data_IF_326976607757
#
_entry.id   IF_326976607757
#
_cell.length_a   1.000
_cell.length_b   1.000
_cell.length_c   1.000
_cell.angle_alpha   90.00
_cell.angle_beta   90.00
_cell.angle_gamma   90.00
#
_symmetry.space_group_name_H-M   'P 1'
#
loop_
_entity.id
_entity.type
_entity.pdbx_description
1 polymer ?
#
# COMPACT_ATOMS: atom_id res chain seq x y z
N UNK A 1 -3.67 48.59 27.40
CA UNK A 1 -2.76 49.15 26.62
C UNK A 1 -1.77 47.74 26.49
N UNK A 2 -1.18 47.67 25.49
CA UNK A 2 -1.64 48.36 24.12
C UNK A 2 -2.13 47.51 22.99
N UNK A 3 -2.72 48.04 22.01
CA UNK A 3 -3.01 47.44 21.08
C UNK A 3 -2.03 47.91 19.79
N UNK A 4 -1.38 46.70 18.86
CA UNK A 4 -0.51 47.01 17.77
C UNK A 4 -1.24 47.08 16.29
N UNK A 5 -0.83 48.14 15.33
CA UNK A 5 -1.36 48.15 13.88
C UNK A 5 -1.02 47.16 12.68
N UNK A 6 -1.66 47.15 12.08
CA UNK A 6 -1.67 46.27 10.47
C UNK A 6 -0.83 47.43 9.83
N UNK A 7 0.16 46.40 9.50
CA UNK A 7 1.07 47.47 8.42
C UNK A 7 0.69 46.88 6.92
N UNK A 8 -0.17 48.19 6.33
CA UNK A 8 0.12 47.64 4.90
C UNK A 8 1.12 47.98 4.23
N UNK A 9 1.91 47.42 3.19
CA UNK A 9 2.86 47.73 1.94
C UNK A 9 1.44 48.02 0.61
N UNK A 10 2.43 49.22 0.18
CA UNK A 10 1.43 49.74 -1.28
C UNK A 10 2.36 48.85 -2.39
N UNK A 11 1.97 48.81 -3.45
CA UNK A 11 2.03 48.94 -4.97
C UNK A 11 3.27 49.98 -5.19
N UNK A 12 4.02 49.47 -5.90
CA UNK A 12 5.04 50.37 -6.91
C UNK A 12 4.87 49.79 -8.36
N UNK A 13 4.28 50.10 -9.33
CA UNK A 13 4.06 49.75 -10.55
C UNK A 13 4.94 50.72 -11.26
N UNK A 14 6.36 50.20 -12.04
CA UNK A 14 7.33 50.95 -12.54
C UNK A 14 7.27 50.25 -13.97
N UNK A 15 6.74 51.24 -14.80
CA UNK A 15 6.76 50.64 -16.35
C UNK A 15 7.66 51.47 -17.01
N UNK A 16 8.57 50.91 -17.85
CA UNK A 16 9.36 51.40 -18.82
C UNK A 16 10.19 50.72 -20.23
N UNK A 17 9.27 51.56 -21.30
CA UNK A 17 9.48 50.50 -22.45
C UNK A 17 11.07 50.86 -23.25
N UNK A 18 11.52 50.14 -23.99
CA UNK A 18 12.34 50.62 -25.10
C UNK A 18 13.01 49.48 -25.68
N UNK A 19 12.61 49.12 -26.94
CA UNK A 19 12.88 48.76 -28.27
C UNK A 19 14.36 48.09 -28.29
N UNK A 20 14.12 46.89 -29.58
CA UNK A 20 14.97 46.83 -31.00
C UNK A 20 16.58 46.53 -30.70
N UNK A 21 17.10 45.38 -31.09
CA UNK A 21 18.12 44.98 -31.72
C UNK A 21 18.85 43.68 -32.03
N UNK A 22 18.63 43.24 -33.39
CA UNK A 22 19.23 42.38 -33.82
C UNK A 22 20.46 42.44 -33.82
N UNK A 23 21.53 41.63 -33.75
CA UNK A 23 22.80 41.40 -34.16
C UNK A 23 23.51 39.79 -34.39
N UNK A 24 23.71 39.53 -35.58
CA UNK A 24 23.76 38.41 -36.10
C UNK A 24 25.29 38.26 -35.20
N UNK A 25 25.74 37.25 -34.86
CA UNK A 25 27.23 36.46 -34.88
C UNK A 25 26.81 34.78 -35.21
N UNK A 26 27.45 34.18 -36.37
CA UNK A 26 27.47 32.70 -36.29
C UNK A 26 28.93 32.17 -35.89
N UNK A 27 28.73 30.89 -35.97
CA UNK A 27 29.88 30.23 -35.33
C UNK A 27 29.13 29.54 -33.67
N UNK A 28 29.15 28.09 -33.45
CA UNK A 28 29.78 27.09 -34.09
C UNK A 28 28.85 26.17 -33.62
N UNK A 29 28.59 25.10 -34.23
CA UNK A 29 28.33 24.10 -34.21
C UNK A 29 27.98 22.81 -32.70
N UNK A 30 26.95 22.87 -32.44
CA UNK A 30 26.38 21.56 -32.11
C UNK A 30 24.96 21.63 -31.52
N UNK A 31 24.27 21.70 -32.30
CA UNK A 31 22.57 21.28 -32.03
C UNK A 31 22.85 19.75 -31.37
N UNK A 32 23.18 19.22 -30.70
CA UNK A 32 22.96 18.05 -30.12
C UNK A 32 21.29 18.28 -30.14
N UNK A 33 20.63 17.48 -30.80
CA UNK A 33 19.24 17.33 -30.92
C UNK A 33 18.91 16.57 -29.34
N UNK A 34 18.70 17.56 -28.30
CA UNK A 34 18.08 17.14 -27.45
C UNK A 34 17.23 16.52 -27.64
N UNK A 35 16.89 15.50 -27.84
CA UNK A 35 15.99 14.71 -28.14
C UNK A 35 15.04 14.51 -26.99
N UNK A 36 13.67 15.06 -26.82
CA UNK A 36 13.27 15.19 -25.62
C UNK A 36 12.28 13.62 -25.64
N UNK A 37 13.36 13.32 -25.13
CA UNK A 37 12.56 11.35 -24.80
C UNK A 37 11.71 11.20 -24.08
N UNK A 38 10.42 11.34 -24.30
CA UNK A 38 9.01 11.65 -23.62
C UNK A 38 9.55 10.10 -22.54
N UNK A 39 9.45 10.35 -21.21
CA UNK A 39 9.69 9.20 -20.43
C UNK A 39 8.75 8.04 -20.43
N UNK A 40 9.49 6.79 -20.80
CA UNK A 40 8.90 5.99 -21.52
C UNK A 40 8.45 4.80 -19.52
N UNK A 41 7.34 4.43 -20.06
CA UNK A 41 6.90 3.45 -18.65
C UNK A 41 7.98 2.20 -18.94
N UNK A 42 8.48 1.49 -17.80
CA UNK A 42 9.50 0.55 -18.04
C UNK A 42 8.65 -0.92 -16.83
N UNK A 43 8.63 -2.07 -17.28
CA UNK A 43 7.96 -3.05 -16.83
C UNK A 43 8.48 -2.99 -15.74
N UNK A 44 8.84 -3.80 -14.47
CA UNK A 44 9.24 -4.57 -13.42
C UNK A 44 8.43 -5.59 -12.56
N UNK A 45 9.01 -6.36 -11.98
CA UNK A 45 8.39 -7.14 -11.25
C UNK A 45 8.90 -7.64 -9.79
N UNK A 46 8.24 -6.87 -9.04
CA UNK A 46 8.22 -7.36 -7.53
C UNK A 46 8.91 -8.47 -7.01
N UNK A 47 10.06 -9.16 -6.52
CA UNK A 47 10.42 -10.61 -6.36
C UNK A 47 10.12 -11.11 -4.95
N UNK A 48 10.07 -11.96 -4.59
CA UNK A 48 9.85 -13.09 -3.44
C UNK A 48 11.13 -12.96 -2.57
N UNK A 49 11.52 -12.60 -1.37
CA UNK A 49 12.26 -12.78 -0.65
C UNK A 49 13.16 -14.37 -0.47
N UNK A 50 12.36 -15.02 -0.83
CA UNK A 50 12.43 -16.80 -0.69
C UNK A 50 13.25 -17.42 -2.05
N UNK A 51 12.94 -16.76 -3.35
CA UNK A 51 13.80 -16.94 -4.48
C UNK A 51 14.28 -16.34 -5.72
N UNK A 52 15.98 -15.53 -4.93
CA UNK A 52 16.25 -14.55 -5.61
C UNK A 52 17.99 -15.41 -5.83
N UNK A 53 18.19 -14.78 -6.80
CA UNK A 53 19.69 -15.60 -7.22
C UNK A 53 20.58 -15.12 -5.95
N UNK A 54 22.00 -16.08 -5.65
CA UNK A 54 22.27 -15.77 -4.88
C UNK A 54 22.81 -14.59 -4.24
N UNK A 55 23.19 -14.19 -5.18
CA UNK A 55 24.10 -12.39 -5.21
C UNK A 55 22.92 -11.25 -4.93
N UNK A 56 21.87 -11.51 -5.29
CA UNK A 56 20.90 -10.64 -4.84
C UNK A 56 20.80 -10.87 -3.85
N UNK A 57 20.19 -12.64 -2.87
CA UNK A 57 20.23 -12.60 -1.93
C UNK A 57 21.04 -12.20 -0.61
N UNK A 58 22.20 -12.11 -1.04
CA UNK A 58 23.85 -11.83 0.03
C UNK A 58 23.29 -10.09 -0.15
N UNK A 59 23.20 -9.29 -1.24
CA UNK A 59 22.69 -8.02 -0.96
C UNK A 59 21.61 -7.81 -0.34
N UNK A 60 20.41 -8.42 -0.47
CA UNK A 60 19.69 -7.87 0.64
C UNK A 60 19.73 -8.35 2.01
N UNK A 61 20.96 -9.37 2.66
CA UNK A 61 21.45 -9.70 3.84
C UNK A 61 22.44 -7.94 4.05
N UNK A 62 22.88 -7.46 3.30
CA UNK A 62 23.57 -6.58 3.78
C UNK A 62 22.66 -5.40 4.19
N UNK A 63 22.13 -5.46 3.11
CA UNK A 63 20.94 -4.32 3.47
C UNK A 63 19.69 -4.56 4.96
N UNK A 64 19.77 -5.36 5.01
CA UNK A 64 19.14 -5.52 6.22
C UNK A 64 19.75 -5.15 7.34
N UNK A 65 21.09 -5.84 7.57
CA UNK A 65 21.96 -4.64 8.17
C UNK A 65 22.32 -3.20 8.55
N UNK A 66 21.38 -2.67 7.52
CA UNK A 66 21.97 -0.92 7.61
C UNK A 66 20.92 -0.92 8.47
N UNK A 67 21.41 0.21 9.79
CA UNK A 67 20.79 0.71 10.83
C UNK A 67 21.12 2.34 10.68
N UNK A 68 21.29 2.83 9.68
CA UNK A 68 20.73 4.26 8.85
C UNK A 68 19.01 4.29 8.85
N UNK A 69 18.98 5.21 8.91
CA UNK A 69 17.44 5.50 9.16
C UNK A 69 16.24 6.24 7.91
N UNK A 70 17.99 7.03 6.96
CA UNK A 70 17.51 7.32 5.56
C UNK A 70 17.77 6.19 4.61
N UNK A 71 17.03 6.47 3.40
CA UNK A 71 16.80 5.38 2.37
C UNK A 71 17.78 5.11 1.23
N UNK A 72 18.18 3.86 1.43
CA UNK A 72 19.02 3.18 0.53
C UNK A 72 18.80 2.22 -0.62
N UNK A 73 19.81 2.08 -1.30
CA UNK A 73 19.42 1.30 -2.63
C UNK A 73 21.03 0.49 -2.85
N UNK A 74 20.24 -0.41 -3.43
CA UNK A 74 21.55 -0.96 -4.61
C UNK A 74 20.95 -1.95 -5.84
N UNK A 75 21.85 -2.13 -6.86
CA UNK A 75 21.98 -2.61 -8.26
C UNK A 75 22.66 -3.77 -8.01
N UNK A 76 21.90 -4.73 -7.85
CA UNK A 76 22.48 -6.25 -8.92
C UNK A 76 22.30 -6.46 -10.10
N UNK A 77 23.10 -6.61 -11.23
CA UNK A 77 23.03 -7.44 -12.03
C UNK A 77 23.43 -8.97 -11.98
N UNK A 78 22.33 -10.08 -12.10
CA UNK A 78 21.64 -11.48 -12.03
C UNK A 78 20.89 -11.68 -12.79
N UNK A 79 21.12 -13.46 -13.53
CA UNK A 79 20.33 -14.21 -14.24
C UNK A 79 19.65 -13.41 -15.38
N UNK A 80 20.62 -12.49 -16.22
CA UNK A 80 20.27 -11.36 -17.38
C UNK A 80 19.21 -10.23 -16.93
N UNK A 81 18.90 -10.06 -15.89
CA UNK A 81 17.74 -8.89 -15.25
C UNK A 81 18.74 -8.19 -14.56
N UNK A 82 18.52 -6.85 -14.05
CA UNK A 82 18.44 -6.04 -13.09
C UNK A 82 18.05 -5.76 -11.67
N UNK A 83 18.21 -6.31 -10.76
CA UNK A 83 17.40 -6.39 -9.69
C UNK A 83 17.56 -5.23 -9.20
N UNK A 84 16.70 -4.03 -8.33
CA UNK A 84 16.93 -3.02 -7.94
C UNK A 84 16.23 -3.42 -6.53
N UNK A 85 17.13 -3.14 -5.37
CA UNK A 85 16.64 -3.34 -4.09
C UNK A 85 16.72 -1.82 -3.45
N UNK A 86 15.23 -1.68 -2.65
CA UNK A 86 15.46 -0.37 -1.85
C UNK A 86 14.71 -0.41 -0.50
N UNK A 87 15.32 0.51 0.39
CA UNK A 87 15.22 -0.01 1.80
C UNK A 87 14.65 2.06 2.01
N UNK A 88 13.59 1.91 2.96
CA UNK A 88 13.18 3.12 3.29
C UNK A 88 14.54 3.44 4.71
N UNK A 89 15.26 2.82 5.31
CA UNK A 89 16.07 2.63 6.00
C UNK A 89 15.50 1.92 7.11
N UNK A 90 16.38 2.25 8.29
CA UNK A 90 15.95 1.12 9.82
C UNK A 90 14.61 1.81 10.17
N UNK A 91 13.57 0.76 10.86
CA UNK A 91 12.19 1.30 11.54
C UNK A 91 12.34 0.06 12.75
N UNK A 92 11.50 1.54 13.53
CA UNK A 92 11.58 0.65 15.33
C UNK A 92 10.67 -0.37 15.30
N UNK A 93 9.77 -0.82 14.07
CA UNK A 93 8.52 -2.00 14.32
C UNK A 93 8.69 -2.70 13.12
N UNK A 94 8.65 -4.42 13.46
CA UNK A 94 8.37 -4.74 12.01
C UNK A 94 6.87 -4.63 11.15
N UNK A 95 7.09 -4.64 10.29
CA UNK A 95 5.64 -4.93 8.98
C UNK A 95 6.09 -3.71 8.20
N UNK A 96 6.92 -2.99 7.71
CA UNK A 96 7.41 -1.67 7.55
C UNK A 96 7.06 -2.14 5.44
N UNK A 97 7.08 -1.88 4.70
CA UNK A 97 7.47 -1.95 3.10
C UNK A 97 6.98 -0.92 2.08
N UNK A 98 7.57 -1.37 1.16
CA UNK A 98 7.91 -0.14 0.15
C UNK A 98 7.21 -0.68 -0.82
N UNK A 99 6.39 -0.08 -1.37
CA UNK A 99 5.88 -0.51 -3.02
C UNK A 99 6.18 0.67 -3.88
N UNK A 100 6.50 -0.11 -4.63
CA UNK A 100 6.94 1.05 -6.39
C UNK A 100 5.75 1.09 -6.88
N UNK A 101 5.21 2.22 -7.01
CA UNK A 101 4.24 3.02 -7.67
C UNK A 101 4.58 3.05 -9.36
N UNK A 102 5.66 3.62 -10.03
CA UNK A 102 6.25 3.09 -11.25
C UNK A 102 7.65 3.63 -11.45
N UNK A 103 7.98 3.34 -12.50
CA UNK A 103 9.12 3.06 -12.82
C UNK A 103 9.48 3.35 -14.15
N UNK A 104 9.96 4.61 -14.82
CA UNK A 104 9.96 5.46 -16.33
C UNK A 104 11.39 5.69 -16.34
N UNK A 105 12.32 5.29 -17.97
CA UNK A 105 13.00 5.21 -18.22
C UNK A 105 13.00 6.68 -19.07
N UNK A 106 14.07 7.75 -18.95
CA UNK A 106 14.46 8.44 -19.88
C UNK A 106 15.89 8.54 -20.66
N UNK A 107 15.91 7.62 -21.38
CA UNK A 107 17.37 7.95 -21.96
C UNK A 107 17.88 6.65 -21.38
N UNK A 108 19.16 7.40 -21.03
CA UNK A 108 20.01 6.19 -19.78
C UNK A 108 19.40 6.54 -18.38
N UNK A 109 18.30 7.30 -17.85
CA UNK A 109 17.91 7.51 -16.67
C UNK A 109 16.91 6.61 -16.18
N UNK A 110 16.67 5.91 -15.21
CA UNK A 110 15.44 5.00 -14.27
C UNK A 110 14.91 6.31 -13.19
N UNK A 111 14.15 6.34 -13.39
CA UNK A 111 13.65 7.34 -12.27
C UNK A 111 12.23 5.78 -11.55
N UNK A 112 12.82 5.70 -10.46
CA UNK A 112 11.84 4.82 -9.27
C UNK A 112 10.99 5.55 -8.69
N UNK A 113 9.54 5.06 -8.50
CA UNK A 113 8.89 6.30 -7.78
C UNK A 113 8.45 4.72 -6.58
N UNK A 114 8.92 5.56 -5.80
CA UNK A 114 8.05 4.21 -4.51
C UNK A 114 7.45 5.24 -2.95
N UNK A 115 6.60 4.62 -2.31
CA UNK A 115 5.93 4.84 -1.12
C UNK A 115 5.98 3.88 -0.01
N UNK A 116 6.46 4.77 0.90
CA UNK A 116 6.62 3.83 2.58
C UNK A 116 5.25 3.39 2.32
N UNK A 117 4.77 2.23 2.94
CA UNK A 117 3.66 0.88 4.34
C UNK A 117 3.72 1.60 5.22
N UNK A 118 3.63 2.21 6.16
CA UNK A 118 3.44 1.86 7.94
C UNK A 118 2.72 -0.02 7.98
N UNK A 119 3.10 -0.38 8.74
CA UNK A 119 2.23 -1.82 9.60
C UNK A 119 1.07 -0.74 10.00
N UNK A 120 0.04 -2.28 9.90
CA UNK A 120 -1.33 -1.86 10.72
C UNK A 120 -1.38 -1.83 12.19
N UNK A 121 -1.65 -0.70 12.74
CA UNK A 121 -2.09 -0.36 13.90
C UNK A 121 -2.14 -1.83 14.80
N UNK A 122 -2.93 -2.62 13.94
CA UNK A 122 -3.11 -4.29 15.07
C UNK A 122 -2.37 -5.33 14.59
N UNK A 123 -1.40 -4.94 13.50
CA UNK A 123 -0.26 -6.74 13.44
C UNK A 123 0.31 -6.60 14.52
N UNK A 124 0.72 -7.58 15.44
CA UNK A 124 1.29 -8.04 16.46
C UNK A 124 2.79 -7.62 15.29
N UNK A 125 3.13 -6.40 15.74
CA UNK A 125 4.59 -5.75 15.29
C UNK A 125 5.58 -6.44 16.20
N UNK A 126 6.44 -7.33 16.04
CA UNK A 126 7.84 -7.69 16.46
C UNK A 126 8.44 -5.96 16.77
N UNK A 127 8.43 -6.07 18.37
CA UNK A 127 8.95 -4.72 18.83
C UNK A 127 10.48 -4.96 18.48
N UNK A 128 11.10 -5.01 17.89
CA UNK A 128 12.18 -5.36 16.87
C UNK A 128 12.93 -4.62 15.67
N UNK A 129 13.85 -3.98 16.24
CA UNK A 129 14.46 -3.08 14.78
C UNK A 129 14.99 -3.40 13.46
N UNK A 130 14.20 -3.46 12.54
CA UNK A 130 14.29 -3.96 11.49
C UNK A 130 14.72 -2.70 10.28
N UNK A 131 14.92 -3.78 9.31
CA UNK A 131 14.97 -2.65 7.87
C UNK A 131 14.84 -3.55 7.04
N UNK A 132 13.68 -3.05 6.19
CA UNK A 132 12.82 -4.17 4.78
C UNK A 132 13.38 -3.34 3.74
N UNK A 133 13.63 -4.96 3.05
CA UNK A 133 14.42 -4.31 1.90
C UNK A 133 13.33 -4.92 0.87
N UNK A 134 13.38 -4.30 -0.07
CA UNK A 134 11.96 -4.52 -1.05
C UNK A 134 13.10 -4.63 -2.62
N UNK A 135 12.57 -5.80 -3.60
CA UNK A 135 13.29 -6.22 -4.55
C UNK A 135 12.71 -6.34 -5.71
N UNK A 136 12.92 -5.65 -6.82
CA UNK A 136 12.16 -5.53 -7.88
C UNK A 136 13.29 -6.11 -9.13
N UNK A 137 12.64 -6.68 -10.30
CA UNK A 137 13.77 -6.65 -11.70
C UNK A 137 13.26 -6.31 -12.61
N UNK A 138 14.52 -5.84 -13.14
CA UNK A 138 13.55 -5.07 -14.50
C UNK A 138 14.69 -5.35 -15.58
N UNK A 139 14.51 -4.74 -16.63
CA UNK A 139 15.34 -5.06 -18.59
C UNK A 139 15.34 -3.69 -18.58
N UNK A 140 16.49 -2.84 -18.31
CA UNK A 140 16.62 -1.45 -18.68
C UNK A 140 17.22 -1.62 -20.24
N UNK A 141 16.36 -0.47 -20.71
CA UNK A 141 16.55 -0.27 -22.65
C UNK A 141 17.74 0.09 -22.64
N UNK A 142 18.54 0.29 -21.88
CA UNK A 142 19.97 0.92 -22.08
C UNK A 142 21.31 -0.37 -21.24
N UNK A 143 22.80 -0.01 -21.66
CA UNK A 143 23.68 -0.97 -21.44
C UNK A 143 23.93 -0.35 -19.51
N UNK A 144 24.19 1.23 -19.46
CA UNK A 144 24.53 1.75 -18.02
C UNK A 144 23.28 2.34 -17.80
N UNK A 145 22.52 2.09 -17.10
CA UNK A 145 21.11 2.84 -16.45
C UNK A 145 21.80 3.44 -15.24
N UNK A 146 21.12 4.92 -15.07
CA UNK A 146 21.62 6.05 -13.66
C UNK A 146 20.21 5.49 -13.30
N UNK A 147 20.35 5.26 -11.85
CA UNK A 147 19.17 5.34 -11.35
C UNK A 147 18.69 6.08 -10.56
N UNK A 148 17.21 6.90 -10.64
CA UNK A 148 16.72 7.83 -9.43
C UNK A 148 16.17 7.73 -8.77
N UNK A 149 16.20 7.92 -7.50
CA UNK A 149 14.44 7.27 -6.58
C UNK A 149 14.14 8.55 -5.65
N UNK A 150 13.45 8.36 -5.60
CA UNK A 150 12.08 8.96 -5.12
C UNK A 150 11.41 8.15 -4.36
N UNK A 151 11.69 7.67 -2.76
CA UNK A 151 11.06 6.93 -1.64
C UNK A 151 10.60 8.80 -1.42
N UNK A 152 8.78 8.65 -1.40
CA UNK A 152 7.68 9.27 -0.47
C UNK A 152 7.93 8.83 0.56
N UNK A 153 8.24 9.74 1.83
CA UNK A 153 8.09 9.12 3.21
C UNK A 153 6.75 8.90 3.34
N UNK A 154 5.79 8.01 4.18
CA UNK A 154 4.92 7.69 4.78
C UNK A 154 4.55 9.40 4.75
N UNK A 155 3.19 9.72 4.28
CA UNK A 155 2.46 11.00 4.27
C UNK A 155 2.44 10.73 5.98
N UNK A 156 2.97 11.44 6.19
CA UNK A 156 2.35 11.50 7.96
C UNK A 156 1.10 12.86 7.33
N UNK A 157 0.30 12.44 6.95
CA UNK A 157 -0.91 12.57 7.54
C UNK A 157 -0.82 10.96 8.36
N UNK A 158 -1.24 10.85 9.66
CA UNK A 158 -1.87 11.04 10.86
C UNK A 158 -3.13 11.14 10.11
N UNK A 159 -4.08 10.82 9.52
CA UNK A 159 -5.45 11.48 9.78
C UNK A 159 -4.64 10.76 11.52
N UNK A 160 -6.01 11.63 12.35
CA UNK A 160 -6.58 11.04 13.56
C UNK A 160 -7.67 9.74 13.37
N UNK A 161 -6.86 8.65 13.06
CA UNK A 161 -7.35 7.56 12.40
C UNK A 161 -8.45 7.06 13.41
N UNK A 162 -9.60 7.15 13.13
CA UNK A 162 -10.68 7.56 14.39
C UNK A 162 -11.30 6.05 14.02
N UNK A 163 -10.95 5.08 15.18
CA UNK A 163 -11.77 3.76 15.39
C UNK A 163 -13.31 4.41 15.37
N UNK A 164 -14.06 3.97 14.51
CA UNK A 164 -15.61 4.36 14.63
C UNK A 164 -16.15 3.16 14.85
N UNK A 165 -17.06 3.52 15.95
CA UNK A 165 -18.11 2.43 16.19
C UNK A 165 -18.49 1.94 15.37
N UNK A 166 -18.78 0.56 15.14
CA UNK A 166 -19.63 -0.04 14.75
C UNK A 166 -20.74 -0.90 15.13
N UNK A 167 -21.78 -1.18 14.53
CA UNK A 167 -23.17 -2.05 14.97
C UNK A 167 -22.60 -3.79 14.12
N UNK A 168 -22.39 -4.70 14.68
CA UNK A 168 -23.06 -5.77 13.65
C UNK A 168 -24.32 -6.11 13.82
N UNK A 169 -25.13 -6.24 12.44
CA UNK A 169 -25.71 -6.51 12.12
C UNK A 169 -26.74 -7.84 11.32
N UNK A 170 -27.68 -7.96 12.33
CA UNK A 170 -28.41 -9.72 12.24
C UNK A 170 -28.98 -9.61 11.12
N UNK A 171 -28.68 -10.56 9.87
CA UNK A 171 -29.49 -11.04 9.12
C UNK A 171 -31.47 -10.67 8.73
N UNK A 172 -31.54 -10.64 9.97
CA UNK A 172 -33.14 -10.46 10.07
C UNK A 172 -33.88 -9.30 10.29
N UNK A 173 -32.46 -8.36 10.30
CA UNK A 173 -33.16 -6.80 10.70
C UNK A 173 -32.57 -5.81 9.18
N UNK A 174 -31.85 -6.53 8.70
CA UNK A 174 -31.03 -5.73 7.28
C UNK A 174 -32.36 -5.29 6.26
N UNK A 175 -32.04 -4.05 5.93
CA UNK A 175 -33.08 -3.29 4.84
C UNK A 175 -33.03 -4.00 4.05
N UNK A 176 -34.41 -4.11 2.88
CA UNK A 176 -34.79 -5.22 2.09
C UNK A 176 -32.94 -5.01 1.04
N UNK A 177 -32.92 -3.75 0.91
CA UNK A 177 -31.54 -3.05 -0.48
C UNK A 177 -30.49 -3.85 0.15
N UNK A 178 -29.91 -3.91 1.33
CA UNK A 178 -29.36 -4.46 1.72
C UNK A 178 -29.21 -5.95 2.17
N UNK A 179 -30.36 -6.82 2.49
CA UNK A 179 -30.43 -8.04 2.32
C UNK A 179 -30.23 -8.48 0.77
N UNK A 180 -31.17 -7.96 -0.19
CA UNK A 180 -30.34 -8.18 -1.68
C UNK A 180 -28.99 -8.22 -2.15
N UNK A 181 -28.62 -7.48 -1.89
CA UNK A 181 -26.80 -7.48 -1.94
C UNK A 181 -26.38 -8.66 -1.05
N UNK A 182 -26.61 -8.77 0.32
CA UNK A 182 -25.95 -9.66 1.04
C UNK A 182 -25.87 -11.03 0.71
N UNK A 183 -27.66 -11.30 -0.49
CA UNK A 183 -27.80 -12.46 -1.22
C UNK A 183 -27.45 -12.63 -2.32
N UNK A 184 -27.17 -11.91 -3.22
CA UNK A 184 -26.30 -11.52 -4.28
C UNK A 184 -24.93 -11.94 -4.40
N UNK A 185 -24.04 -11.67 -2.64
CA UNK A 185 -22.61 -11.60 -2.42
C UNK A 185 -22.23 -13.14 -1.98
N UNK A 186 -23.01 -13.86 -1.56
CA UNK A 186 -23.36 -14.55 -0.87
C UNK A 186 -23.41 -15.94 -2.07
N UNK A 187 -24.18 -15.71 -3.15
CA UNK A 187 -23.79 -16.70 -4.39
C UNK A 187 -22.40 -16.50 -4.85
N UNK A 188 -21.74 -15.91 -4.67
CA UNK A 188 -20.06 -15.93 -5.03
C UNK A 188 -19.42 -16.89 -4.56
N UNK A 189 -19.26 -17.82 -5.49
CA UNK A 189 -18.12 -18.83 -4.70
C UNK A 189 -17.02 -17.90 -4.04
N UNK A 190 -16.61 -16.82 -4.30
CA UNK A 190 -15.22 -16.35 -4.49
C UNK A 190 -15.20 -15.32 -3.17
N UNK A 191 -14.27 -14.89 -2.51
CA UNK A 191 -14.63 -13.75 -1.88
C UNK A 191 -14.91 -12.15 -2.29
N UNK A 192 -16.13 -11.85 -1.56
CA UNK A 192 -16.72 -10.36 -2.25
C UNK A 192 -17.01 -9.32 -1.15
N UNK A 193 -17.26 -8.13 -1.45
CA UNK A 193 -17.58 -7.38 -0.51
C UNK A 193 -18.34 -6.10 -0.88
N UNK A 194 -19.14 -5.02 -0.39
CA UNK A 194 -19.84 -4.47 -0.58
C UNK A 194 -20.02 -3.05 0.73
N UNK A 195 -19.87 -1.97 -0.04
CA UNK A 195 -20.95 -0.71 1.08
C UNK A 195 -21.99 -0.57 0.32
N UNK A 196 -22.87 -0.31 1.12
CA UNK A 196 -24.51 -0.06 0.82
C UNK A 196 -24.94 1.04 1.43
N UNK A 197 -24.58 2.61 1.20
CA UNK A 197 -25.58 3.57 1.82
C UNK A 197 -26.89 3.33 2.38
N UNK A 198 -27.81 2.95 3.03
CA UNK A 198 -28.98 3.27 3.32
C UNK A 198 -29.77 4.35 4.87
N UNK A 199 -30.33 4.93 4.13
CA UNK A 199 -30.72 6.19 5.34
C UNK A 199 -29.35 6.78 6.23
N UNK A 200 -29.51 6.75 6.91
CA UNK A 200 -28.28 7.43 7.92
C UNK A 200 -27.10 6.69 8.16
N UNK A 201 -26.96 5.61 7.47
CA UNK A 201 -26.01 4.60 7.82
C UNK A 201 -25.42 4.15 6.24
N UNK A 202 -24.10 3.47 6.77
CA UNK A 202 -23.30 2.49 5.77
C UNK A 202 -23.22 1.36 6.20
N UNK A 203 -24.07 0.20 5.59
CA UNK A 203 -24.06 -0.99 5.55
C UNK A 203 -22.27 -2.11 5.23
N UNK A 204 -21.69 -2.29 5.59
CA UNK A 204 -20.45 -2.96 4.78
C UNK A 204 -21.32 -4.70 5.07
N UNK A 205 -21.21 -5.09 3.68
CA UNK A 205 -21.42 -6.56 3.66
C UNK A 205 -19.98 -7.21 3.31
N UNK A 206 -19.71 -8.22 3.63
CA UNK A 206 -18.52 -9.06 3.52
C UNK A 206 -18.93 -10.72 3.24
N UNK A 207 -18.53 -11.46 2.51
CA UNK A 207 -19.27 -12.50 1.77
C UNK A 207 -17.85 -13.24 1.64
N UNK A 208 -17.26 -14.51 2.42
CA UNK A 208 -16.31 -15.14 2.32
C UNK A 208 -16.08 -16.03 0.68
N UNK A 209 -17.32 -16.12 0.69
CA UNK A 209 -17.55 -17.53 -0.75
C UNK A 209 -17.70 -18.84 0.35
N UNK A 210 -17.26 -19.88 -1.03
CA UNK A 210 -17.46 -20.86 -0.67
C UNK A 210 -16.24 -21.38 0.27
N UNK A 211 -16.79 -21.98 1.62
CA UNK A 211 -15.79 -22.86 2.27
C UNK A 211 -16.13 -24.32 2.66
N UNK A 212 -15.30 -25.40 2.81
CA UNK A 212 -15.37 -26.97 2.89
C UNK A 212 -16.14 -27.50 3.78
N UNK A 213 -16.55 -26.46 4.90
CA UNK A 213 -16.60 -27.25 5.95
C UNK A 213 -17.51 -25.81 6.75
N UNK A 214 -18.37 -26.47 7.53
CA UNK A 214 -18.57 -25.52 8.95
C UNK A 214 -17.69 -24.64 9.74
N UNK A 215 -17.90 -23.95 10.63
CA UNK A 215 -16.68 -23.62 11.34
C UNK A 215 -15.64 -22.27 11.53
N UNK A 216 -15.69 -22.06 9.44
CA UNK A 216 -15.56 -20.64 9.60
C UNK A 216 -16.07 -19.79 9.52
N UNK A 217 -15.70 -18.59 10.30
CA UNK A 217 -16.27 -17.15 10.75
C UNK A 217 -15.63 -15.79 9.72
N UNK A 218 -16.41 -14.89 9.82
CA UNK A 218 -15.85 -13.52 10.03
C UNK A 218 -15.57 -12.72 11.28
N UNK A 219 -14.48 -12.07 11.19
CA UNK A 219 -14.51 -11.15 12.62
C UNK A 219 -14.16 -9.75 11.90
N UNK A 220 -14.98 -8.86 12.02
CA UNK A 220 -14.60 -7.45 11.47
C UNK A 220 -14.00 -7.23 12.77
N UNK A 221 -12.37 -6.69 12.72
CA UNK A 221 -11.57 -6.62 13.80
C UNK A 221 -12.00 -4.72 14.22
N UNK A 222 -11.61 -3.99 13.01
CA UNK A 222 -11.44 -2.57 13.25
C UNK A 222 -12.64 -1.88 12.36
N UNK A 223 -12.90 -0.63 12.60
CA UNK A 223 -13.33 0.10 11.04
C UNK A 223 -12.53 1.09 11.00
N UNK A 224 -11.75 2.23 10.63
CA UNK A 224 -10.93 3.28 10.91
C UNK A 224 -11.28 3.97 9.49
N UNK A 225 -11.24 5.78 10.06
CA UNK A 225 -11.66 6.66 8.71
C UNK A 225 -10.42 7.90 8.71
N UNK A 226 -9.73 7.96 7.66
CA UNK A 226 -9.23 8.89 7.59
C UNK A 226 -9.79 10.11 6.57
N UNK A 227 -9.06 11.42 6.24
CA UNK A 227 -10.40 12.14 5.51
C UNK A 227 -10.72 11.79 4.48
N UNK A 228 -10.13 11.02 3.47
CA UNK A 228 -11.25 10.61 2.50
C UNK A 228 -11.84 8.87 2.65
N UNK A 229 -11.07 8.67 3.06
CA UNK A 229 -11.04 7.04 2.90
C UNK A 229 -11.52 6.35 4.41
N UNK A 230 -12.36 5.30 4.54
CA UNK A 230 -12.97 4.55 5.26
C UNK A 230 -12.05 2.95 5.20
N UNK A 231 -11.67 2.38 6.11
CA UNK A 231 -10.83 1.02 6.08
C UNK A 231 -11.61 0.73 7.08
N UNK A 232 -12.07 -0.95 6.21
CA UNK A 232 -12.48 -2.15 7.04
C UNK A 232 -11.71 -3.07 7.08
N UNK A 233 -11.35 -3.44 8.65
CA UNK A 233 -10.24 -4.56 8.57
C UNK A 233 -11.13 -5.68 9.28
N UNK A 234 -11.15 -7.04 8.36
CA UNK A 234 -11.80 -8.01 8.20
C UNK A 234 -10.69 -9.16 8.39
N UNK A 235 -10.99 -10.39 9.54
CA UNK A 235 -10.07 -11.62 9.14
C UNK A 235 -11.07 -12.85 9.26
N UNK A 236 -10.84 -13.29 8.57
CA UNK A 236 -11.57 -14.80 8.30
C UNK A 236 -10.85 -15.46 9.27
N UNK A 237 -11.89 -16.56 10.03
CA UNK A 237 -11.50 -17.20 11.10
C UNK A 237 -11.66 -18.68 10.79
N UNK A 238 -10.17 -19.63 10.49
CA UNK A 238 -10.71 -20.95 10.03
C UNK A 238 -10.60 -21.71 11.46
N UNK A 239 -11.63 -23.03 11.08
CA UNK A 239 -11.87 -23.74 12.20
C UNK A 239 -10.68 -24.60 12.66
N UNK A 240 -10.26 -24.36 14.32
CA UNK A 240 -9.22 -25.23 14.87
C UNK A 240 -8.58 -26.50 14.53
N UNK A 241 -7.46 -27.19 14.00
CA UNK A 241 -7.32 -28.47 13.68
C UNK A 241 -7.88 -29.20 15.00
N UNK A 242 -8.83 -30.16 14.27
CA UNK A 242 -8.91 -30.63 15.47
C UNK A 242 -10.31 -30.66 15.73
N UNK A 243 -10.75 -29.09 15.40
CA UNK A 243 -12.81 -28.89 15.73
C UNK A 243 -13.66 -29.89 15.17
N UNK A 244 -14.49 -30.53 16.06
CA UNK A 244 -15.50 -31.30 15.01
C UNK A 244 -16.24 -30.06 14.78
N UNK A 245 -16.69 -30.26 13.29
CA UNK A 245 -17.06 -29.75 12.41
C UNK A 245 -18.11 -30.00 11.12
N UNK A 246 -19.36 -29.45 10.80
CA UNK A 246 -19.78 -29.99 9.42
C UNK A 246 -19.14 -29.67 8.37
N UNK A 247 -19.36 -31.20 7.90
CA UNK A 247 -18.69 -31.33 6.15
C UNK A 247 -19.52 -31.19 5.31
N UNK A 248 -19.98 -29.96 5.35
CA UNK A 248 -21.35 -29.26 3.92
C UNK A 248 -20.17 -28.05 3.62
N UNK A 249 -20.55 -27.51 2.46
CA UNK A 249 -19.72 -26.66 2.33
C UNK A 249 -21.04 -25.27 2.66
N UNK A 250 -20.31 -23.95 3.04
CA UNK A 250 -20.84 -23.28 3.68
C UNK A 250 -20.44 -21.86 3.05
N UNK A 251 -21.29 -20.82 3.17
CA UNK A 251 -20.89 -19.46 2.77
C UNK A 251 -20.84 -18.43 3.83
N UNK A 252 -20.05 -18.37 4.48
CA UNK A 252 -19.72 -17.33 5.51
C UNK A 252 -19.84 -15.87 5.08
N UNK A 253 -21.35 -14.89 5.99
CA UNK A 253 -21.29 -13.82 5.67
C UNK A 253 -21.57 -13.15 6.68
N UNK A 254 -21.14 -11.42 6.68
CA UNK A 254 -21.15 -10.56 7.48
C UNK A 254 -21.41 -9.23 7.12
N UNK A 255 -22.66 -8.49 8.05
CA UNK A 255 -23.04 -7.20 7.85
C UNK A 255 -22.55 -6.28 9.07
N UNK A 256 -22.12 -5.61 8.91
CA UNK A 256 -21.30 -4.63 9.87
C UNK A 256 -21.93 -3.07 9.57
N UNK A 257 -22.46 -1.95 10.45
CA UNK A 257 -22.68 -1.25 10.27
C UNK A 257 -22.29 0.38 10.58
N UNK A 258 -22.47 1.33 10.26
CA UNK A 258 -21.41 2.67 10.89
C UNK A 258 -22.74 3.90 10.41
N UNK A 259 -22.65 4.98 11.73
CA UNK A 259 -23.22 5.86 10.93
C UNK A 259 -23.22 6.27 10.05
N UNK A 260 -24.07 7.35 8.62
CA UNK A 260 -23.24 8.01 7.67
C UNK A 260 -22.14 9.07 8.13
N UNK A 261 -20.27 8.46 7.46
CA UNK A 261 -19.85 9.88 7.49
C UNK A 261 -20.05 10.69 6.55
N UNK A 262 -19.64 12.05 7.09
CA UNK A 262 -19.92 13.74 6.29
C UNK A 262 -18.85 13.73 5.41
N UNK A 263 -19.05 14.10 4.19
CA UNK A 263 -18.56 14.13 2.72
C UNK A 263 -18.48 12.87 2.13
N UNK A 264 -17.38 12.90 0.92
CA UNK A 264 -17.66 11.72 -0.09
C UNK A 264 -16.50 10.89 0.92
N UNK A 265 -16.28 9.57 0.84
CA UNK A 265 -15.38 8.78 1.28
C UNK A 265 -15.62 7.64 0.56
N UNK A 266 -14.07 7.13 0.22
CA UNK A 266 -13.82 5.89 -0.63
C UNK A 266 -13.73 4.58 0.63
N UNK A 267 -14.51 3.75 0.02
CA UNK A 267 -14.41 2.31 1.22
C UNK A 267 -13.06 1.19 0.76
N UNK A 268 -12.34 0.92 1.34
CA UNK A 268 -11.25 0.03 1.20
C UNK A 268 -11.22 -1.51 2.84
N UNK A 269 -11.46 -2.09 2.03
CA UNK A 269 -11.49 -3.50 2.55
C UNK A 269 -10.40 -4.15 2.61
N UNK A 270 -9.68 -4.14 4.05
CA UNK A 270 -8.78 -5.14 4.15
C UNK A 270 -9.21 -6.81 4.66
N UNK A 271 -9.25 -7.18 3.92
CA UNK A 271 -9.27 -9.24 4.10
C UNK A 271 -8.37 -9.92 4.42
N UNK A 272 -8.05 -10.29 5.77
CA UNK A 272 -6.62 -11.48 5.99
C UNK A 272 -7.20 -12.63 6.64
N UNK A 273 -6.87 -13.54 6.16
CA UNK A 273 -7.31 -15.22 6.46
C UNK A 273 -6.08 -15.62 7.53
N UNK A 274 -6.31 -15.46 9.01
CA UNK A 274 -5.24 -16.65 10.03
C UNK A 274 -5.36 -17.96 9.91
N UNK A 275 -4.04 -18.47 9.47
CA UNK A 275 -3.85 -20.07 9.20
C UNK A 275 -4.28 -20.44 10.64
N UNK A 276 -4.97 -21.37 10.22
CA UNK A 276 -5.35 -22.30 11.72
C UNK A 276 -3.97 -22.76 12.43
N UNK A 277 -4.05 -22.19 13.42
CA UNK A 277 -2.80 -22.36 14.77
C UNK A 277 -1.93 -23.90 13.58
N UNK A 278 -0.98 -24.32 13.09
CA UNK A 278 -0.19 -25.15 12.98
C UNK A 278 0.54 -24.53 13.89
N UNK A 279 0.78 -25.77 15.18
CA UNK A 279 1.74 -26.03 16.40
C UNK A 279 3.05 -26.44 15.89
N UNK A 280 3.65 -25.41 15.38
CA UNK A 280 5.29 -25.17 14.78
C UNK A 280 5.51 -26.62 14.86
N UNK A 281 6.03 -27.25 13.60
CA UNK A 281 7.28 -28.16 13.47
C UNK A 281 8.44 -27.44 13.45
N UNK A 282 9.53 -27.62 14.73
CA UNK A 282 10.06 -26.95 14.56
C UNK A 282 11.93 -27.82 14.63
N UNK A 283 12.61 -28.31 13.77
CA UNK A 283 13.10 -29.25 14.06
C UNK A 283 12.80 -30.97 14.33
N UNK A 284 11.45 -31.62 13.43
CA UNK A 284 11.40 -32.54 12.99
C UNK A 284 10.92 -32.90 14.70
N UNK A 285 10.38 -32.77 15.48
CA UNK A 285 9.84 -33.03 16.85
C UNK A 285 8.59 -32.14 17.56
N UNK A 286 7.31 -32.91 17.52
CA UNK A 286 6.24 -32.39 18.08
C UNK A 286 6.70 -31.38 19.47
N UNK A 287 5.71 -30.32 19.79
CA UNK A 287 6.00 -30.02 20.86
C UNK A 287 4.60 -30.95 22.17
N UNK A 288 4.85 -31.17 22.73
CA UNK A 288 3.82 -31.92 24.01
C UNK A 288 3.98 -30.61 24.71
#
# INVERSE_FOLDING_TARGET
>A
MPSWQVIKTMLTLSLTTGLIGCSLYASDGSQDTGESANPQPLSFEQQSTWDLPEKVAAKVKEMEKLTQESPAHAEVKAAGKTFVLLTPGHRQTGGYSLRINEVEQLGNRIKISAEELSPSQDSFNTQALNTPVTVISLKPNTADPQFDYSIQPVKEKSPTSQSLKYQKEPPTDLPQTVHDQTEKLKQQNQVAHSAVPFGDRIYFIVALGQRPTGGYQIHVDKITQSDSEIHIHVEEIAPSPGMMVTQIITNPTEVVSIPKPKGKKDFIFHISSTPPDNPGFENGKMKK
#
